data_IF_327665232866
#
_entry.id   IF_327665232866
#
_cell.length_a   1.000
_cell.length_b   1.000
_cell.length_c   1.000
_cell.angle_alpha   90.00
_cell.angle_beta   90.00
_cell.angle_gamma   90.00
#
_symmetry.space_group_name_H-M   'P 1'
#
loop_
_entity.id
_entity.type
_entity.pdbx_description
1 polymer ?
#
# COMPACT_ATOMS: atom_id res chain seq x y z
N UNK A 1 25.70 -4.86 8.24
CA UNK A 1 25.84 -5.47 6.47
C UNK A 1 24.33 -5.60 5.70
N UNK A 2 24.90 -4.52 4.66
CA UNK A 2 23.57 -4.59 3.44
C UNK A 2 23.28 -5.60 3.23
N UNK A 3 22.01 -6.53 3.33
CA UNK A 3 21.70 -7.63 2.94
C UNK A 3 21.01 -7.43 1.49
N UNK A 4 21.51 -8.42 0.51
CA UNK A 4 20.31 -8.39 -0.76
C UNK A 4 19.30 -8.48 -1.14
N UNK A 5 18.89 -7.55 -1.40
CA UNK A 5 17.56 -7.11 -1.25
C UNK A 5 16.43 -8.39 -1.63
N UNK A 6 16.95 -9.58 -3.01
CA UNK A 6 16.29 -10.63 -2.98
C UNK A 6 16.39 -11.51 -1.98
N UNK A 7 17.40 -11.76 -0.63
CA UNK A 7 17.04 -12.05 0.03
C UNK A 7 15.98 -11.73 1.29
N UNK A 8 15.96 -10.63 1.32
CA UNK A 8 15.16 -9.54 2.30
C UNK A 8 13.84 -9.72 1.77
N UNK A 9 13.49 -9.59 0.18
CA UNK A 9 12.28 -10.05 0.03
C UNK A 9 11.46 -11.51 0.53
N UNK A 10 12.56 -12.14 -0.47
CA UNK A 10 12.28 -14.06 -0.14
C UNK A 10 11.72 -14.20 1.59
N UNK A 11 12.54 -13.55 2.52
CA UNK A 11 12.44 -13.95 3.79
C UNK A 11 10.95 -13.05 3.65
N UNK A 12 10.70 -12.13 3.65
CA UNK A 12 9.54 -11.46 4.05
C UNK A 12 7.89 -11.99 3.46
N UNK A 13 8.42 -12.91 2.23
CA UNK A 13 7.11 -13.79 1.49
C UNK A 13 7.36 -15.07 1.99
N UNK A 14 8.14 -15.72 3.14
CA UNK A 14 8.55 -17.24 3.12
C UNK A 14 8.29 -17.51 4.92
N UNK A 15 8.80 -15.88 5.62
CA UNK A 15 8.74 -16.10 6.93
C UNK A 15 8.82 -14.39 7.56
N UNK A 16 7.74 -14.21 7.19
CA UNK A 16 7.06 -12.52 7.65
C UNK A 16 7.77 -12.49 9.14
N UNK A 17 7.06 -13.04 9.55
CA UNK A 17 6.94 -13.00 11.12
C UNK A 17 8.84 -13.26 11.49
N UNK A 18 9.01 -13.75 11.24
CA UNK A 18 10.49 -13.88 11.99
C UNK A 18 11.63 -12.79 11.13
N UNK A 19 11.29 -12.45 9.78
CA UNK A 19 11.49 -10.85 9.54
C UNK A 19 11.18 -9.82 10.43
N UNK A 20 10.15 -10.00 10.88
CA UNK A 20 9.74 -8.46 11.83
C UNK A 20 10.49 -8.53 12.73
N UNK A 21 11.18 -9.52 12.91
CA UNK A 21 11.95 -9.93 14.62
C UNK A 21 13.06 -8.88 14.03
N UNK A 22 13.73 -9.83 12.77
CA UNK A 22 14.79 -9.50 12.53
C UNK A 22 15.20 -7.78 11.76
N UNK A 23 14.28 -7.53 11.69
CA UNK A 23 14.49 -6.24 11.04
C UNK A 23 13.92 -5.16 11.75
N UNK A 24 13.15 -5.39 12.89
CA UNK A 24 12.38 -4.07 13.74
C UNK A 24 13.52 -3.05 14.34
N UNK A 25 14.43 -3.57 14.32
CA UNK A 25 15.08 -2.99 15.30
C UNK A 25 16.71 -2.03 14.44
N UNK A 26 16.37 -2.32 12.69
CA UNK A 26 17.20 -1.57 11.85
C UNK A 26 17.02 0.05 12.12
N UNK A 27 17.88 0.87 11.58
CA UNK A 27 17.71 2.40 11.49
C UNK A 27 16.98 2.30 10.26
N UNK A 28 15.91 3.57 10.65
CA UNK A 28 14.90 4.16 9.68
C UNK A 28 14.99 4.05 8.26
N UNK A 29 16.03 4.34 7.98
CA UNK A 29 16.71 4.65 6.50
C UNK A 29 16.91 3.69 5.33
N UNK A 30 17.57 2.16 6.20
CA UNK A 30 17.43 0.89 5.70
C UNK A 30 16.15 0.36 5.52
N UNK A 31 14.99 0.77 6.06
CA UNK A 31 13.90 0.11 6.10
C UNK A 31 13.04 1.17 4.78
N UNK A 32 13.53 2.08 4.77
CA UNK A 32 12.59 3.35 3.61
C UNK A 32 13.81 2.97 2.47
N UNK A 33 15.05 2.51 2.59
CA UNK A 33 15.73 2.08 1.16
C UNK A 33 14.80 1.20 0.65
N UNK A 34 14.66 0.19 1.52
CA UNK A 34 13.78 -1.52 0.99
C UNK A 34 12.89 -1.33 0.20
N UNK A 35 12.11 -0.19 0.84
CA UNK A 35 10.67 0.29 0.74
C UNK A 35 10.74 1.27 -0.73
N UNK A 36 11.75 2.04 -0.92
CA UNK A 36 11.99 2.79 -2.01
C UNK A 36 11.90 1.81 -3.29
N UNK A 37 12.90 0.84 -3.11
CA UNK A 37 13.71 0.07 -4.34
C UNK A 37 12.18 -0.73 -4.96
N UNK A 38 11.68 -1.41 -3.59
CA UNK A 38 10.27 -2.24 -3.74
C UNK A 38 8.99 -1.39 -4.34
N UNK A 39 9.07 0.38 -4.04
CA UNK A 39 8.22 1.47 -5.28
C UNK A 39 8.61 1.56 -6.26
N UNK A 40 9.54 1.69 -6.04
CA UNK A 40 10.20 1.88 -8.04
C UNK A 40 9.96 0.75 -8.96
N UNK A 41 9.96 -0.59 -8.35
CA UNK A 41 10.02 -1.92 -9.11
C UNK A 41 8.66 -1.98 -9.55
N UNK A 42 7.50 -1.82 -8.21
CA UNK A 42 5.91 -1.63 -8.38
C UNK A 42 5.49 -0.55 -9.79
N UNK A 43 6.33 0.52 -9.15
CA UNK A 43 6.08 1.37 -10.16
C UNK A 43 5.89 1.20 -11.33
N UNK A 44 7.00 0.44 -11.81
CA UNK A 44 7.69 -0.03 -13.17
C UNK A 44 6.64 -1.17 -13.63
N UNK A 45 5.87 -2.00 -12.90
CA UNK A 45 5.09 -2.74 -13.43
C UNK A 45 3.98 -2.36 -13.60
N UNK A 46 3.68 -1.79 -12.86
CA UNK A 46 1.93 -1.00 -12.91
C UNK A 46 1.52 -0.34 -13.77
N UNK A 47 3.07 0.58 -14.03
CA UNK A 47 2.43 1.61 -15.21
C UNK A 47 2.66 0.84 -16.51
N UNK A 48 3.10 0.18 -16.96
CA UNK A 48 2.52 -1.03 -17.86
C UNK A 48 1.27 -1.67 -17.94
N UNK A 49 1.27 -1.95 -16.62
CA UNK A 49 -0.05 -3.24 -16.73
C UNK A 49 -1.51 -2.05 -16.47
N UNK A 50 -1.21 -1.05 -16.10
CA UNK A 50 -2.26 0.05 -16.23
C UNK A 50 -2.36 0.72 -17.46
N UNK A 51 -1.36 1.05 -18.55
CA UNK A 51 -1.47 1.36 -19.45
C UNK A 51 -2.15 0.77 -20.19
N UNK A 52 -1.26 -0.24 -20.58
CA UNK A 52 -1.68 -1.34 -21.68
C UNK A 52 -3.16 -2.15 -21.34
N UNK A 53 -3.23 -2.52 -20.26
CA UNK A 53 -4.38 -3.61 -19.68
C UNK A 53 -5.75 -2.80 -19.56
N UNK A 54 -5.64 -1.39 -19.59
CA UNK A 54 -6.44 -0.56 -19.31
C UNK A 54 -7.15 -0.23 -20.87
N UNK A 55 -6.30 0.04 -22.09
CA UNK A 55 -6.36 -0.31 -23.03
C UNK A 55 -6.83 -1.64 -23.59
N UNK A 56 -6.17 -2.22 -23.13
CA UNK A 56 -7.35 -3.41 -23.38
C UNK A 56 -8.78 -3.94 -23.48
N UNK A 57 -8.61 -3.76 -22.02
CA UNK A 57 -10.09 -3.73 -21.27
C UNK A 57 -11.20 -2.44 -21.99
N UNK A 58 -10.56 -1.53 -22.22
CA UNK A 58 -11.34 -0.27 -23.34
C UNK A 58 -12.02 -0.90 -24.28
N UNK A 59 -11.09 -1.33 -24.98
CA UNK A 59 -10.97 -2.12 -26.36
C UNK A 59 -12.20 -3.44 -26.37
N UNK A 60 -11.87 -4.39 -25.87
CA UNK A 60 -12.39 -5.19 -25.58
C UNK A 60 -14.38 -4.73 -25.14
N UNK A 61 -14.21 -3.77 -23.53
CA UNK A 61 -15.94 -4.07 -23.49
C UNK A 61 -16.66 -3.16 -23.91
N UNK A 62 -15.66 -1.45 -25.05
CA UNK A 62 -16.42 -0.66 -25.02
C UNK A 62 -16.01 -0.23 -26.66
N UNK A 63 -15.27 -0.74 -27.38
CA UNK A 63 -14.74 -0.75 -28.29
C UNK A 63 -13.95 0.69 -28.50
N UNK A 64 -13.64 0.89 -27.44
CA UNK A 64 -12.45 2.54 -27.11
C UNK A 64 -11.02 1.79 -27.46
N UNK A 65 -10.65 2.60 -28.75
CA UNK A 65 -9.07 2.41 -29.11
C UNK A 65 -8.48 3.33 -28.89
N UNK A 66 -7.02 3.42 -27.56
CA UNK A 66 -6.11 4.63 -27.33
C UNK A 66 -5.31 4.56 -28.71
N UNK A 67 -4.92 5.84 -29.27
CA UNK A 67 -3.56 6.20 -30.08
C UNK A 67 -2.62 5.81 -29.62
N UNK A 68 -1.62 5.13 -30.21
CA UNK A 68 -0.39 4.25 -29.55
C UNK A 68 0.35 5.38 -29.24
N UNK A 69 0.71 6.61 -29.56
CA UNK A 69 1.84 7.35 -29.34
C UNK A 69 1.10 7.60 -28.07
N UNK A 70 -0.28 7.98 -27.43
CA UNK A 70 -0.77 8.49 -26.52
C UNK A 70 -0.76 7.24 -25.23
N UNK A 71 -0.60 6.25 -25.65
CA UNK A 71 0.18 5.54 -24.49
C UNK A 71 1.76 5.08 -24.19
N UNK A 72 2.20 5.77 -24.81
CA UNK A 72 3.76 5.88 -24.66
C UNK A 72 4.11 6.73 -23.99
N UNK A 73 3.28 8.13 -24.17
CA UNK A 73 3.16 9.15 -23.74
C UNK A 73 2.78 9.04 -22.08
N UNK A 74 2.03 8.26 -21.91
CA UNK A 74 0.94 7.91 -20.50
C UNK A 74 2.18 6.92 -19.58
N UNK A 75 2.67 6.11 -20.12
CA UNK A 75 3.88 5.40 -19.10
C UNK A 75 4.53 6.18 -18.10
N UNK A 76 5.56 7.32 -18.42
CA UNK A 76 6.49 8.00 -17.83
C UNK A 76 5.36 8.79 -16.93
N UNK A 77 4.62 9.51 -17.15
CA UNK A 77 3.40 9.85 -16.41
C UNK A 77 2.90 9.02 -15.25
N UNK A 78 2.06 8.12 -15.84
CA UNK A 78 1.82 6.96 -15.04
C UNK A 78 2.66 6.31 -13.49
N UNK A 79 4.06 6.30 -14.32
CA UNK A 79 4.83 5.35 -13.43
C UNK A 79 5.59 6.82 -12.47
N UNK A 80 5.45 8.10 -12.76
CA UNK A 80 5.89 9.01 -11.76
C UNK A 80 4.39 8.79 -10.96
N UNK A 81 3.54 9.35 -11.71
CA UNK A 81 2.32 9.19 -10.26
C UNK A 81 1.97 8.36 -9.43
N UNK A 82 2.38 6.65 -9.91
CA UNK A 82 2.19 5.90 -8.81
C UNK A 82 3.44 5.66 -8.14
N UNK A 83 4.63 6.18 -8.24
CA UNK A 83 5.79 6.32 -7.24
C UNK A 83 5.80 7.61 -6.24
N UNK A 84 5.23 8.60 -7.02
CA UNK A 84 4.48 10.00 -5.74
C UNK A 84 3.43 9.02 -4.59
N UNK A 85 2.36 8.72 -5.23
CA UNK A 85 1.48 8.32 -4.29
C UNK A 85 2.12 6.93 -3.22
N UNK A 86 2.92 6.27 -3.75
CA UNK A 86 3.49 5.21 -2.82
C UNK A 86 4.78 5.95 -1.87
N UNK A 87 5.32 7.07 -2.19
CA UNK A 87 5.63 7.57 -1.32
C UNK A 87 5.21 8.20 -0.29
N UNK A 88 4.18 9.25 -0.68
CA UNK A 88 3.67 9.92 -0.03
C UNK A 88 2.88 9.21 0.88
N UNK A 89 2.00 8.63 0.46
CA UNK A 89 1.23 7.53 0.74
C UNK A 89 1.91 7.02 1.74
N UNK A 90 2.86 6.23 2.00
CA UNK A 90 3.73 5.89 3.08
C UNK A 90 3.55 6.76 4.61
N UNK A 91 4.18 7.81 3.80
CA UNK A 91 4.48 8.78 5.51
C UNK A 91 2.28 9.30 5.89
N UNK A 92 1.85 9.86 4.78
CA UNK A 92 0.01 9.68 4.95
C UNK A 92 -0.78 8.85 5.48
N UNK A 93 -0.56 7.38 5.15
CA UNK A 93 -1.01 6.35 6.10
C UNK A 93 -0.26 6.16 7.12
N UNK A 94 0.92 6.12 7.40
CA UNK A 94 1.86 6.44 8.54
C UNK A 94 1.06 7.55 9.67
N UNK A 95 0.96 8.23 9.53
CA UNK A 95 0.22 9.36 10.59
C UNK A 95 -1.40 9.12 10.66
N UNK A 96 -2.15 8.92 9.61
CA UNK A 96 -3.24 8.25 9.53
C UNK A 96 -3.37 6.97 10.60
N UNK A 97 -2.30 6.18 10.71
CA UNK A 97 -2.51 4.95 11.32
C UNK A 97 -2.46 4.82 12.55
N UNK A 98 -1.02 5.79 12.54
CA UNK A 98 -0.84 6.15 14.33
C UNK A 98 -1.27 6.57 15.13
N UNK A 99 -2.41 7.70 14.35
CA UNK A 99 -3.55 7.99 15.82
C UNK A 99 -4.58 7.12 15.84
N UNK A 100 -4.93 5.87 15.25
CA UNK A 100 -5.79 4.45 15.44
C UNK A 100 -4.77 3.56 16.73
N UNK A 101 -3.54 3.73 16.29
CA UNK A 101 -2.53 3.09 17.21
C UNK A 101 -2.75 3.42 18.14
N UNK A 102 -2.21 4.97 18.50
CA UNK A 102 -2.33 5.28 19.54
C UNK A 102 -3.53 5.00 20.43
N UNK A 103 -5.11 5.71 19.91
CA UNK A 103 -6.39 5.30 20.27
C UNK A 103 -6.65 3.44 20.64
N UNK A 104 -5.50 2.53 20.31
CA UNK A 104 -5.93 1.35 20.20
C UNK A 104 -5.04 0.77 21.58
N UNK A 105 -4.17 2.08 22.16
CA UNK A 105 -3.18 1.37 23.27
C UNK A 105 -1.96 1.22 23.03
N UNK A 106 -1.56 1.32 21.69
CA UNK A 106 -0.17 1.35 21.40
C UNK A 106 0.85 2.95 21.92
N UNK A 107 2.11 2.40 22.28
CA UNK A 107 2.85 3.52 22.55
C UNK A 107 4.55 3.39 22.02
N UNK A 108 4.64 2.65 21.22
CA UNK A 108 6.11 2.61 20.41
C UNK A 108 6.54 3.35 19.40
N UNK A 109 5.89 4.38 19.05
CA UNK A 109 6.02 5.72 18.46
C UNK A 109 6.03 5.11 17.05
N UNK A 110 5.70 7.07 16.14
CA UNK A 110 5.35 6.49 15.23
C UNK A 110 6.46 5.96 14.15
N UNK A 111 7.90 5.80 14.27
CA UNK A 111 8.87 5.01 13.55
C UNK A 111 8.16 3.90 13.35
N UNK A 112 7.75 2.62 14.42
CA UNK A 112 7.52 1.25 14.30
C UNK A 112 5.83 1.29 14.02
N UNK A 113 5.40 2.18 13.15
CA UNK A 113 3.85 2.39 12.65
C UNK A 113 4.47 2.76 11.24
N UNK A 114 5.44 3.47 10.87
CA UNK A 114 6.31 3.57 9.84
C UNK A 114 6.54 2.06 8.87
N UNK A 115 7.06 1.81 10.45
CA UNK A 115 7.97 0.58 9.43
C UNK A 115 6.64 -0.76 9.29
N UNK A 116 5.82 -1.22 10.27
CA UNK A 116 4.62 -1.86 10.33
C UNK A 116 4.30 -1.75 8.75
N UNK A 117 3.50 -0.31 8.42
CA UNK A 117 3.26 -0.38 6.81
C UNK A 117 4.68 -0.80 5.75
N UNK A 118 5.93 -0.51 5.70
CA UNK A 118 7.00 -0.77 4.86
C UNK A 118 7.17 -2.39 4.53
N UNK A 119 6.99 -3.20 5.96
CA UNK A 119 6.91 -4.50 5.37
C UNK A 119 5.95 -5.60 5.35
N UNK A 120 4.73 -4.90 5.84
CA UNK A 120 3.77 -5.08 5.90
C UNK A 120 2.97 -5.06 4.36
N UNK A 121 3.41 -4.14 3.33
CA UNK A 121 3.54 -3.58 2.05
C UNK A 121 4.17 -4.42 1.01
N UNK A 122 5.36 -5.40 1.29
CA UNK A 122 6.37 -6.26 0.75
C UNK A 122 5.37 -7.42 -0.74
N UNK A 123 4.51 -7.67 -0.10
CA UNK A 123 3.49 -9.09 -0.42
C UNK A 123 2.19 -7.78 -1.98
N UNK A 124 2.22 -7.11 -1.70
CA UNK A 124 1.17 -6.17 -2.86
C UNK A 124 2.69 -5.51 -3.55
N UNK A 125 4.31 -4.60 -3.21
CA UNK A 125 4.73 -4.22 -4.01
C UNK A 125 5.71 -5.19 -5.06
N UNK A 126 5.33 -6.86 -4.44
CA UNK A 126 6.28 -7.38 -5.23
C UNK A 126 5.20 -8.23 -6.68
N UNK A 127 3.83 -8.07 -6.11
CA UNK A 127 2.17 -9.16 -6.56
C UNK A 127 1.27 -8.24 -6.97
N UNK A 128 1.45 -7.06 -6.74
CA UNK A 128 -0.04 -6.31 -6.85
C UNK A 128 -0.23 -5.61 -8.09
N UNK A 129 0.85 -5.84 -9.09
CA UNK A 129 0.45 -5.13 -10.01
C UNK A 129 -0.12 -6.26 -11.25
N UNK A 130 -0.03 -7.37 -10.84
CA UNK A 130 -0.87 -8.50 -11.45
C UNK A 130 -2.19 -8.25 -11.07
N UNK A 131 -3.45 -8.43 -11.89
CA UNK A 131 -4.49 -7.76 -12.25
C UNK A 131 -5.26 -8.40 -10.94
N UNK A 132 -5.38 -9.88 -11.18
CA UNK A 132 -5.58 -10.92 -10.33
C UNK A 132 -5.23 -11.43 -8.94
N UNK A 133 -3.80 -11.61 -9.05
CA UNK A 133 -3.22 -11.82 -8.02
C UNK A 133 -3.12 -11.01 -7.05
N UNK A 134 -3.08 -9.74 -7.74
CA UNK A 134 -3.23 -8.64 -6.93
C UNK A 134 -3.98 -8.00 -5.45
N UNK A 135 -5.30 -8.51 -5.82
CA UNK A 135 -6.21 -8.69 -4.74
C UNK A 135 -5.78 -9.45 -3.83
N UNK A 136 -4.96 -10.82 -4.04
CA UNK A 136 -4.46 -11.76 -3.13
C UNK A 136 -3.78 -11.14 -2.70
N UNK A 137 -2.61 -10.19 -2.91
CA UNK A 137 -1.52 -9.48 -2.32
C UNK A 137 -1.52 -8.78 -1.75
N UNK A 138 -3.08 -7.73 -1.90
CA UNK A 138 -3.45 -6.79 -0.81
C UNK A 138 -4.13 -7.44 0.30
N UNK A 139 -4.74 -8.74 0.25
CA UNK A 139 -5.33 -9.32 1.39
C UNK A 139 -4.01 -9.88 2.21
N UNK A 140 -2.91 -10.10 1.56
CA UNK A 140 -1.80 -10.95 2.16
C UNK A 140 -0.99 -9.70 3.23
N UNK A 141 -0.74 -8.70 2.30
CA UNK A 141 -0.71 -7.80 3.10
C UNK A 141 -1.05 -6.85 4.08
N UNK A 142 -2.72 -6.93 3.88
CA UNK A 142 -3.52 -6.44 4.99
C UNK A 142 -3.22 -7.09 6.40
N UNK A 143 -3.14 -8.62 6.37
CA UNK A 143 -2.96 -9.62 6.99
C UNK A 143 -1.17 -9.30 8.03
N UNK A 144 -0.45 -9.02 7.09
CA UNK A 144 0.90 -8.94 7.36
C UNK A 144 1.03 -7.27 8.13
N UNK A 145 0.27 -6.31 7.57
CA UNK A 145 -0.02 -5.48 8.66
C UNK A 145 -0.83 -5.41 9.90
N UNK A 146 -1.50 -6.36 9.49
CA UNK A 146 -2.47 -6.85 11.61
C UNK A 146 -1.13 -7.07 12.27
N UNK A 147 -0.42 -8.26 11.95
CA UNK A 147 0.56 -8.76 12.73
C UNK A 147 1.94 -8.07 12.87
N UNK A 148 1.97 -7.19 12.13
CA UNK A 148 2.89 -6.57 12.00
C UNK A 148 3.47 -4.97 12.70
N UNK A 149 1.55 -4.62 12.63
CA UNK A 149 1.42 -3.69 13.93
C UNK A 149 1.10 -4.21 15.28
N UNK A 150 0.61 -5.33 15.54
CA UNK A 150 0.44 -5.84 16.75
C UNK A 150 1.79 -6.18 17.22
N UNK A 151 2.92 -6.48 16.95
CA UNK A 151 4.29 -6.76 17.32
C UNK A 151 5.14 -5.41 17.15
N UNK A 152 5.22 -4.78 16.16
CA UNK A 152 6.24 -3.51 16.43
C UNK A 152 5.23 -2.39 17.24
N UNK A 153 4.24 -2.44 17.84
CA UNK A 153 3.42 -1.36 18.71
C UNK A 153 3.15 -2.21 19.76
N UNK A 154 3.39 -3.37 19.95
CA UNK A 154 2.87 -4.15 21.27
C UNK A 154 1.51 -4.04 22.13
N UNK A 155 0.69 -4.27 20.72
CA UNK A 155 -0.54 -4.30 21.10
C UNK A 155 -1.51 -5.85 21.27
N UNK A 156 -2.22 -5.71 21.68
CA UNK A 156 -3.36 -7.12 21.35
C UNK A 156 -3.31 -7.14 20.06
N UNK A 157 -3.63 -8.41 19.47
CA UNK A 157 -4.17 -8.87 18.27
C UNK A 157 -5.40 -8.21 17.91
N UNK A 158 -6.33 -8.09 18.82
CA UNK A 158 -7.94 -7.44 18.97
C UNK A 158 -7.21 -5.79 18.64
N UNK A 159 -6.89 -5.21 19.47
CA UNK A 159 -6.43 -3.68 19.22
C UNK A 159 -5.51 -3.56 17.95
N UNK A 160 -5.10 -4.31 17.57
CA UNK A 160 -4.18 -3.77 15.74
C UNK A 160 -5.51 -4.42 14.84
N UNK A 161 -6.08 -4.97 14.90
CA UNK A 161 -7.53 -5.38 14.17
C UNK A 161 -8.02 -4.15 13.92
N UNK A 162 -8.13 -3.92 15.00
CA UNK A 162 -9.69 -2.43 15.81
C UNK A 162 -8.66 -0.92 14.73
N UNK A 163 -7.14 -1.27 15.21
CA UNK A 163 -6.11 0.25 15.02
C UNK A 163 -6.13 0.05 13.12
N UNK A 164 -6.67 -1.09 12.37
CA UNK A 164 -6.86 -0.73 10.69
C UNK A 164 -7.88 -0.56 10.50
N UNK A 165 -9.15 -1.33 11.01
CA UNK A 165 -10.43 -1.41 10.64
C UNK A 165 -11.43 0.24 10.81
N UNK A 166 -10.84 0.59 12.18
CA UNK A 166 -11.75 1.62 12.01
C UNK A 166 -10.92 2.65 11.21
N UNK A 167 -10.05 2.77 10.83
CA UNK A 167 -9.87 4.41 9.80
C UNK A 167 -10.20 4.25 8.82
N UNK A 168 -9.82 2.74 8.23
CA UNK A 168 -10.97 2.51 6.51
C UNK A 168 -12.26 2.63 7.09
N UNK A 169 -12.71 2.49 7.71
CA UNK A 169 -14.45 2.52 8.15
C UNK A 169 -14.70 4.23 8.07
N UNK A 170 -14.11 4.60 8.82
CA UNK A 170 -13.95 6.56 9.05
C UNK A 170 -13.89 7.09 7.80
N UNK A 171 -13.01 6.54 6.86
CA UNK A 171 -12.52 6.68 5.71
C UNK A 171 -13.52 6.69 4.26
N UNK A 172 -14.16 5.38 4.50
CA UNK A 172 -15.53 5.45 4.03
C UNK A 172 -16.66 5.51 4.34
N UNK A 173 -17.03 6.59 5.11
CA UNK A 173 -18.16 6.97 5.65
C UNK A 173 -18.01 8.44 5.17
N UNK A 174 -16.68 8.89 5.86
CA UNK A 174 -16.67 10.50 4.79
C UNK A 174 -16.80 10.07 3.42
N UNK A 175 -16.10 9.24 2.31
CA UNK A 175 -16.55 9.24 1.29
C UNK A 175 -17.84 9.07 0.51
N UNK A 176 -18.62 8.39 1.26
CA UNK A 176 -20.40 8.13 1.50
C UNK A 176 -20.75 9.28 1.43
N UNK A 177 -20.41 10.28 3.03
CA UNK A 177 -20.95 11.74 2.97
C UNK A 177 -21.21 12.19 1.92
N UNK A 178 -20.11 12.61 1.29
CA UNK A 178 -19.52 13.49 1.25
C UNK A 178 -19.80 13.18 -0.76
N UNK A 179 -19.87 11.91 -1.07
CA UNK A 179 -20.82 12.14 -2.45
C UNK A 179 -22.45 11.85 -1.93
N UNK A 180 -23.17 11.51 -0.75
CA UNK A 180 -24.24 11.85 -0.81
C UNK A 180 -24.61 13.43 -1.07
N UNK A 181 -23.92 14.17 -0.50
CA UNK A 181 -23.96 15.76 -0.47
C UNK A 181 -24.20 16.09 -2.31
N UNK A 182 -22.69 15.55 -2.35
CA UNK A 182 -22.81 16.08 -4.22
C UNK A 182 -23.94 15.70 -4.83
N UNK A 183 -24.49 14.37 -4.64
CA UNK A 183 -25.42 14.13 -5.63
C UNK A 183 -26.63 14.98 -4.87
N UNK A 184 -27.17 15.46 -4.06
CA UNK A 184 -28.18 16.17 -3.60
C UNK A 184 -27.97 17.64 -4.23
N UNK A 185 -26.82 17.92 -3.81
CA UNK A 185 -26.70 19.72 -4.48
C UNK A 185 -26.77 20.07 -6.05
N UNK A 186 -26.39 18.89 -6.40
CA UNK A 186 -25.67 18.93 -7.92
C UNK A 186 -27.89 18.30 -8.81
N UNK A 187 -27.91 17.19 -8.28
CA UNK A 187 -28.96 16.28 -8.87
C UNK A 187 -30.47 16.83 -8.64
N UNK A 188 -30.39 17.13 -7.24
CA UNK A 188 -31.98 16.96 -6.37
C UNK A 188 -32.48 18.58 -5.85
N UNK A 189 -31.32 19.47 -6.15
CA UNK A 189 -32.10 21.06 -6.25
C UNK A 189 -31.90 21.75 -7.77
#
# INVERSE_FOLDING_TARGET
MRQNIHARVAEFIQNPLESFDKYSEEDLFMSLEYYLILSVFFSLLSSVTTVFGMNSIATMFFNIQTEEMVLWMALPVTFTAILLVLISGLFLSGIFLHIFVIITGGKRGYVRTVKSIIFASTPALIFGWVPVAGIVAFIWSFILAIFSTRKLQEISTARAVLALIIPMTVLLIIIASLSGVYIYTYYLE
#
